data_IF_256652557913
#
_entry.id   IF_256652557913
#
_cell.length_a   1.000
_cell.length_b   1.000
_cell.length_c   1.000
_cell.angle_alpha   90.00
_cell.angle_beta   90.00
_cell.angle_gamma   90.00
#
_symmetry.space_group_name_H-M   'P 1'
#
loop_
_entity.id
_entity.type
_entity.pdbx_description
1 polymer ?
#
# COMPACT_ATOMS: atom_id res chain seq x y z
N UNK A 1 -31.04 23.41 34.63
CA UNK A 1 -31.49 24.00 33.60
C UNK A 1 -31.89 22.77 32.54
N UNK A 2 -33.17 22.52 31.87
CA UNK A 2 -33.66 21.55 30.99
C UNK A 2 -33.35 22.65 29.40
N UNK A 3 -32.53 22.20 28.69
CA UNK A 3 -32.47 22.21 27.33
C UNK A 3 -33.41 21.01 26.39
N UNK A 4 -34.16 21.04 26.10
CA UNK A 4 -35.00 20.01 25.05
C UNK A 4 -34.41 20.58 23.67
N UNK A 5 -33.19 19.54 23.25
CA UNK A 5 -33.10 19.81 21.87
C UNK A 5 -34.26 18.53 21.08
N UNK A 6 -35.67 19.32 20.23
CA UNK A 6 -36.47 18.15 19.47
C UNK A 6 -35.95 18.84 17.71
N UNK A 7 -36.30 17.66 17.34
CA UNK A 7 -37.15 17.54 15.90
C UNK A 7 -35.87 17.66 14.42
N UNK A 8 -35.71 16.45 13.86
CA UNK A 8 -36.37 16.72 12.37
C UNK A 8 -36.10 15.11 11.67
N UNK A 9 -36.61 14.55 11.56
CA UNK A 9 -36.44 13.40 10.63
C UNK A 9 -36.50 13.30 9.14
N UNK A 10 -36.15 13.79 8.32
CA UNK A 10 -35.74 13.90 6.68
C UNK A 10 -36.12 12.38 6.20
N UNK A 11 -37.87 12.41 6.04
CA UNK A 11 -38.00 11.00 4.84
C UNK A 11 -37.34 11.53 3.37
N UNK A 12 -36.85 10.74 3.66
CA UNK A 12 -36.21 10.59 1.53
C UNK A 12 -36.95 9.45 1.25
N UNK A 13 -37.72 9.92 0.75
CA UNK A 13 -38.72 9.19 -0.76
C UNK A 13 -38.09 8.70 -1.90
N UNK A 14 -37.73 8.11 -2.39
CA UNK A 14 -37.15 7.72 -3.71
C UNK A 14 -37.79 6.83 -4.59
N UNK A 15 -38.44 8.22 -5.58
CA UNK A 15 -39.27 7.60 -6.55
C UNK A 15 -38.54 6.96 -7.74
N UNK A 16 -38.73 5.67 -7.52
CA UNK A 16 -38.60 4.80 -8.96
C UNK A 16 -39.33 5.42 -10.16
N UNK A 17 -38.28 5.57 -11.48
CA UNK A 17 -39.58 5.95 -12.68
C UNK A 17 -39.12 5.28 -13.09
N UNK A 18 -40.13 4.07 -13.46
CA UNK A 18 -40.07 2.79 -14.34
C UNK A 18 -40.32 3.08 -15.95
N UNK A 19 -39.64 3.19 -16.41
CA UNK A 19 -39.73 3.86 -18.20
C UNK A 19 -39.94 2.46 -19.22
N UNK A 20 -41.15 2.30 -19.75
CA UNK A 20 -41.18 0.90 -20.17
C UNK A 20 -40.86 1.20 -21.19
N UNK A 21 -40.27 -0.41 -22.10
CA UNK A 21 -39.24 -0.95 -23.06
C UNK A 21 -40.59 -1.36 -23.83
N UNK A 22 -41.28 -0.42 -24.58
CA UNK A 22 -42.46 -0.68 -25.76
C UNK A 22 -41.44 -1.25 -27.14
N UNK A 23 -41.92 -2.53 -26.89
CA UNK A 23 -41.29 -3.38 -28.59
C UNK A 23 -41.76 -2.66 -29.58
N UNK A 24 -41.25 -2.81 -30.22
CA UNK A 24 -42.05 -2.43 -31.96
C UNK A 24 -41.08 -3.55 -32.80
N UNK A 25 -41.82 -4.80 -32.85
CA UNK A 25 -41.70 -6.02 -33.71
C UNK A 25 -41.64 -5.32 -35.28
N UNK A 26 -40.77 -4.95 -36.25
CA UNK A 26 -40.45 -4.75 -37.47
C UNK A 26 -40.05 -5.91 -38.19
N UNK A 27 -41.13 -7.04 -38.99
CA UNK A 27 -40.43 -7.91 -39.65
C UNK A 27 -40.05 -7.15 -40.87
N UNK A 28 -38.54 -7.59 -41.13
CA UNK A 28 -38.29 -7.67 -42.57
C UNK A 28 -37.17 -8.34 -42.64
N UNK A 29 -37.69 -8.85 -43.86
CA UNK A 29 -36.29 -10.09 -44.81
C UNK A 29 -34.95 -9.20 -44.86
N UNK A 30 -34.03 -9.85 -44.65
CA UNK A 30 -32.74 -9.13 -44.85
C UNK A 30 -32.22 -10.76 -45.31
N UNK A 31 -31.46 -10.71 -46.82
CA UNK A 31 -31.08 -11.81 -47.41
C UNK A 31 -29.79 -11.44 -47.12
N UNK A 32 -29.20 -13.49 -46.98
CA UNK A 32 -28.13 -13.92 -46.68
C UNK A 32 -26.47 -13.07 -47.30
N UNK A 33 -25.89 -12.63 -46.01
CA UNK A 33 -24.83 -12.51 -46.50
C UNK A 33 -24.02 -12.71 -44.83
N UNK A 34 -23.26 -13.22 -45.39
CA UNK A 34 -21.38 -13.82 -44.66
C UNK A 34 -21.69 -14.83 -43.22
N UNK A 35 -21.64 -15.59 -43.06
CA UNK A 35 -20.86 -16.87 -42.44
C UNK A 35 -19.40 -16.32 -42.22
N UNK A 36 -18.93 -14.98 -40.98
CA UNK A 36 -17.84 -15.08 -40.98
C UNK A 36 -17.78 -15.47 -39.59
N UNK A 37 -17.62 -16.62 -39.57
CA UNK A 37 -17.11 -17.56 -37.94
C UNK A 37 -16.11 -16.77 -37.29
N UNK A 38 -16.23 -15.78 -36.84
CA UNK A 38 -15.40 -14.71 -35.79
C UNK A 38 -15.00 -15.60 -34.42
N UNK A 39 -13.99 -16.76 -34.88
CA UNK A 39 -12.66 -16.95 -34.11
C UNK A 39 -12.35 -15.51 -33.34
N UNK A 40 -13.43 -15.51 -31.90
CA UNK A 40 -13.48 -14.41 -31.14
C UNK A 40 -11.90 -15.03 -30.26
N UNK A 41 -10.95 -15.29 -30.70
CA UNK A 41 -10.14 -15.62 -29.47
C UNK A 41 -10.04 -14.49 -28.24
N UNK A 42 -10.90 -15.62 -27.41
CA UNK A 42 -10.87 -15.56 -25.93
C UNK A 42 -9.28 -14.97 -25.82
N UNK A 43 -8.84 -13.81 -25.50
CA UNK A 43 -7.31 -13.93 -24.96
C UNK A 43 -7.74 -14.21 -23.44
N UNK A 44 -6.97 -15.25 -22.56
CA UNK A 44 -7.37 -14.83 -21.33
C UNK A 44 -6.94 -13.19 -20.78
N UNK A 45 -7.62 -12.74 -19.72
CA UNK A 45 -7.27 -11.49 -19.50
C UNK A 45 -5.55 -11.80 -19.27
N UNK A 46 -4.70 -10.73 -19.49
CA UNK A 46 -3.33 -10.91 -19.27
C UNK A 46 -3.83 -10.71 -17.51
N UNK A 47 -3.58 -11.34 -16.67
CA UNK A 47 -3.49 -10.48 -15.17
C UNK A 47 -1.72 -10.05 -15.53
N UNK A 48 -1.91 -8.75 -15.27
CA UNK A 48 -0.29 -7.98 -15.11
C UNK A 48 -0.63 -8.38 -13.76
N UNK A 49 0.66 -9.11 -13.94
CA UNK A 49 1.55 -9.29 -12.43
C UNK A 49 1.91 -7.79 -12.11
N UNK A 50 1.43 -7.48 -11.29
CA UNK A 50 1.70 -6.38 -10.74
C UNK A 50 3.32 -6.51 -10.35
N UNK A 51 3.93 -5.61 -10.75
CA UNK A 51 5.33 -6.01 -10.33
C UNK A 51 5.79 -5.52 -9.29
N UNK A 52 5.66 -6.69 -8.01
CA UNK A 52 5.71 -6.82 -6.43
C UNK A 52 7.20 -5.57 -6.41
N UNK A 53 7.04 -4.57 -6.37
CA UNK A 53 8.22 -3.23 -6.18
C UNK A 53 8.19 -3.12 -4.43
N UNK A 54 10.01 -3.29 -3.51
CA UNK A 54 9.42 -2.45 -2.50
C UNK A 54 9.26 -1.23 -2.51
N UNK A 55 8.38 -0.83 -1.49
CA UNK A 55 7.63 0.59 -1.16
C UNK A 55 8.56 1.40 -0.37
N UNK A 56 9.20 2.31 -0.60
CA UNK A 56 9.84 3.02 0.86
C UNK A 56 8.49 4.00 1.60
N UNK A 57 8.68 3.42 3.13
CA UNK A 57 7.64 4.12 3.77
C UNK A 57 7.97 5.06 4.92
N UNK A 58 9.11 5.08 4.66
CA UNK A 58 10.06 5.89 5.88
C UNK A 58 11.42 6.95 5.13
N UNK A 59 11.64 7.79 5.48
CA UNK A 59 13.15 8.29 5.46
C UNK A 59 13.43 9.29 6.54
N UNK A 60 14.22 8.90 7.35
CA UNK A 60 14.86 9.35 8.42
C UNK A 60 16.34 9.90 8.35
N UNK A 61 16.62 11.63 7.83
CA UNK A 61 17.59 12.09 7.79
C UNK A 61 18.69 12.10 9.03
N UNK A 62 19.28 13.51 8.61
CA UNK A 62 20.32 13.29 9.93
C UNK A 62 19.40 13.78 11.24
N UNK A 63 18.88 13.12 12.02
CA UNK A 63 18.24 13.25 13.19
C UNK A 63 18.74 13.35 14.43
N UNK A 64 18.53 13.25 15.55
CA UNK A 64 19.04 13.17 16.99
C UNK A 64 18.14 11.66 17.59
N UNK A 65 19.04 11.04 18.03
CA UNK A 65 18.81 9.62 18.52
C UNK A 65 17.14 9.44 19.42
N UNK A 66 17.11 10.55 20.10
CA UNK A 66 15.43 10.87 20.79
C UNK A 66 14.58 11.01 19.72
N UNK A 67 14.69 11.61 18.32
CA UNK A 67 13.48 11.57 17.37
C UNK A 67 13.73 10.96 16.96
N UNK A 68 14.84 9.72 16.15
CA UNK A 68 15.20 8.44 16.32
C UNK A 68 14.13 7.36 16.69
N UNK A 69 14.34 6.96 17.40
CA UNK A 69 13.61 6.29 18.48
C UNK A 69 11.95 6.26 18.94
N UNK A 70 11.72 8.10 18.74
CA UNK A 70 10.05 8.36 18.25
C UNK A 70 9.65 8.08 17.17
N UNK A 71 10.58 8.67 16.20
CA UNK A 71 10.54 8.30 14.56
C UNK A 71 9.86 6.64 14.56
N UNK A 72 10.78 6.13 14.89
CA UNK A 72 10.42 4.54 14.88
C UNK A 72 9.49 3.75 15.75
N UNK A 73 9.61 4.30 17.22
CA UNK A 73 8.47 3.60 17.79
C UNK A 73 6.51 4.00 17.01
N UNK A 74 6.61 5.42 16.64
CA UNK A 74 5.40 5.95 15.92
C UNK A 74 4.84 5.59 15.18
N UNK A 75 6.11 5.18 13.98
CA UNK A 75 6.03 4.22 13.01
C UNK A 75 5.79 2.73 13.06
N UNK A 76 6.10 2.32 14.23
CA UNK A 76 5.79 0.73 14.41
C UNK A 76 4.29 0.39 14.99
N UNK A 77 3.69 1.89 15.86
CA UNK A 77 2.22 1.94 16.44
C UNK A 77 1.54 1.85 14.69
N UNK A 78 1.89 2.16 13.92
CA UNK A 78 1.18 2.49 12.77
C UNK A 78 1.52 1.13 11.55
N UNK A 79 2.43 0.36 11.67
CA UNK A 79 3.11 -0.64 10.86
C UNK A 79 2.39 -2.30 11.23
N UNK A 80 1.75 -2.46 9.63
CA UNK A 80 0.95 -3.50 9.68
C UNK A 80 2.16 -5.03 9.85
N UNK A 81 2.23 -5.37 10.66
CA UNK A 81 3.37 -6.69 11.45
C UNK A 81 3.45 -8.02 10.45
N UNK A 82 2.46 -8.34 9.70
CA UNK A 82 2.49 -9.50 8.66
C UNK A 82 3.20 -9.34 7.31
N UNK A 83 4.20 -7.75 6.91
CA UNK A 83 4.62 -7.80 5.94
C UNK A 83 6.37 -7.71 6.78
N UNK A 84 7.05 -8.09 5.73
CA UNK A 84 8.57 -7.69 6.20
C UNK A 84 9.22 -6.35 5.53
N UNK A 85 10.41 -6.09 6.48
CA UNK A 85 10.88 -4.76 6.58
C UNK A 85 12.15 -4.87 5.85
N UNK A 86 13.38 -4.30 5.43
CA UNK A 86 14.06 -3.62 4.98
C UNK A 86 14.82 -2.52 5.48
N UNK A 87 15.58 -2.20 6.55
CA UNK A 87 16.32 -1.16 6.79
C UNK A 87 17.54 -1.02 6.19
N UNK A 88 17.70 0.06 5.68
CA UNK A 88 19.32 0.49 5.00
C UNK A 88 19.69 1.97 5.76
N UNK A 89 20.68 1.47 6.10
CA UNK A 89 21.39 2.67 6.88
C UNK A 89 22.82 3.22 6.34
N UNK A 90 22.73 4.32 5.81
CA UNK A 90 23.85 5.00 5.07
C UNK A 90 24.85 6.23 6.30
N UNK A 91 25.45 6.13 6.19
CA UNK A 91 26.52 6.59 6.95
C UNK A 91 28.18 6.43 7.47
N UNK A 92 28.83 6.89 7.80
CA UNK A 92 30.08 6.23 8.63
C UNK A 92 29.31 5.35 9.23
N UNK A 93 30.47 4.05 9.54
CA UNK A 93 30.47 2.67 9.97
C UNK A 93 29.82 3.63 11.74
N UNK A 94 30.62 4.27 12.35
CA UNK A 94 30.36 4.30 13.63
C UNK A 94 28.67 5.26 13.52
N UNK A 95 28.07 5.43 13.12
CA UNK A 95 26.70 6.14 13.13
C UNK A 95 25.84 5.17 12.25
N UNK A 96 26.29 4.34 11.65
CA UNK A 96 25.47 3.27 11.07
C UNK A 96 25.46 2.54 12.49
N UNK A 97 26.40 1.56 13.06
CA UNK A 97 26.42 0.82 13.96
C UNK A 97 25.45 1.17 15.49
N UNK A 98 25.32 2.72 15.68
CA UNK A 98 24.99 3.33 16.78
C UNK A 98 23.13 3.58 16.62
N UNK A 99 22.88 3.44 14.77
CA UNK A 99 21.53 3.94 14.39
C UNK A 99 21.33 2.41 14.79
N UNK A 100 21.40 0.96 14.11
CA UNK A 100 21.50 -0.17 14.09
C UNK A 100 21.20 -0.51 15.70
N UNK A 101 21.93 0.04 16.09
CA UNK A 101 21.96 -0.57 18.39
C UNK A 101 20.37 0.09 18.67
N UNK A 102 19.93 1.84 18.57
CA UNK A 102 18.77 2.47 18.46
C UNK A 102 17.66 1.67 18.05
N UNK A 103 17.88 0.97 16.95
CA UNK A 103 16.86 0.55 16.25
C UNK A 103 16.18 -0.54 16.74
N UNK A 104 17.39 -1.22 16.57
CA UNK A 104 17.26 -3.11 16.82
C UNK A 104 16.21 -3.05 18.55
N UNK A 105 16.92 -1.91 19.55
CA UNK A 105 16.66 -1.85 20.70
C UNK A 105 15.12 -1.39 21.09
N UNK A 106 14.52 -0.14 20.14
CA UNK A 106 13.30 -0.10 20.07
C UNK A 106 12.42 -1.28 19.32
N UNK A 107 13.06 -2.19 18.68
CA UNK A 107 12.38 -3.05 18.19
C UNK A 107 12.22 -4.42 18.80
N UNK A 108 13.19 -4.71 19.97
CA UNK A 108 13.20 -5.51 20.61
C UNK A 108 12.21 -5.44 21.92
N UNK A 109 11.27 -4.60 22.20
CA UNK A 109 10.42 -4.36 22.74
C UNK A 109 9.52 -4.52 22.77
N UNK A 110 9.18 -4.81 20.88
CA UNK A 110 7.74 -5.04 20.57
C UNK A 110 7.57 -6.83 19.75
N UNK A 111 7.93 -7.37 20.66
CA UNK A 111 8.30 -8.96 20.59
C UNK A 111 7.37 -9.63 19.49
N UNK A 112 7.92 -10.33 17.89
CA UNK A 112 7.58 -11.52 17.61
C UNK A 112 7.13 -11.05 16.01
N UNK A 113 7.86 -11.83 15.36
CA UNK A 113 7.58 -11.99 14.02
C UNK A 113 7.63 -11.05 12.77
N UNK A 114 8.78 -9.88 13.30
CA UNK A 114 9.22 -8.99 12.09
C UNK A 114 10.23 -9.54 11.25
N UNK A 115 10.27 -9.62 10.26
CA UNK A 115 11.56 -10.72 9.39
C UNK A 115 11.90 -8.96 8.76
N UNK A 116 13.38 -8.84 9.75
CA UNK A 116 14.08 -7.38 9.47
C UNK A 116 15.09 -7.74 8.26
N UNK A 117 15.57 -7.13 7.65
CA UNK A 117 17.17 -6.71 7.43
C UNK A 117 18.11 -5.89 7.51
N UNK A 118 18.77 -5.84 8.49
CA UNK A 118 19.64 -4.31 8.17
C UNK A 118 20.63 -4.56 6.81
N UNK A 119 20.60 -3.55 6.25
CA UNK A 119 21.62 -3.53 4.98
C UNK A 119 22.08 -2.10 5.44
N UNK A 120 23.73 -2.48 5.35
CA UNK A 120 24.42 -1.27 5.16
C UNK A 120 24.50 -0.49 3.48
N UNK A 121 23.90 0.87 3.29
CA UNK A 121 24.46 1.66 2.35
C UNK A 121 25.59 2.06 2.07
N UNK A 122 26.77 1.94 2.49
CA UNK A 122 27.67 2.44 2.65
C UNK A 122 28.28 3.77 3.02
N UNK A 123 28.94 4.51 2.58
CA UNK A 123 29.60 5.42 3.43
C UNK A 123 29.10 6.81 2.15
N UNK A 124 28.06 7.84 3.07
CA UNK A 124 27.39 8.87 2.54
C UNK A 124 27.96 10.33 3.63
N UNK A 125 28.12 11.07 2.87
CA UNK A 125 28.53 12.49 4.10
C UNK A 125 27.63 12.55 5.25
N UNK A 126 26.31 12.28 5.05
CA UNK A 126 25.63 12.36 6.20
C UNK A 126 24.30 11.68 6.51
N UNK A 127 24.51 11.01 7.74
CA UNK A 127 23.98 9.71 7.98
C UNK A 127 22.12 9.94 7.92
N UNK A 128 21.49 8.86 7.18
CA UNK A 128 20.37 8.61 7.12
C UNK A 128 19.90 7.13 7.01
N UNK A 129 18.25 6.57 7.71
CA UNK A 129 18.18 5.79 7.70
C UNK A 129 16.84 5.41 6.40
N UNK A 130 16.39 4.89 5.65
CA UNK A 130 15.47 4.21 4.82
C UNK A 130 15.14 2.94 5.38
N UNK A 131 13.61 3.08 5.95
CA UNK A 131 12.62 1.78 5.68
C UNK A 131 11.95 1.31 4.32
N UNK A 132 11.44 0.14 4.11
CA UNK A 132 11.32 -0.74 3.08
C UNK A 132 10.21 -1.18 3.67
N UNK A 133 8.77 -1.49 3.09
CA UNK A 133 7.84 -2.88 3.17
C UNK A 133 8.22 -3.57 1.84
N UNK A 134 8.41 -4.45 2.19
CA UNK A 134 8.65 -6.03 1.01
C UNK A 134 7.44 -6.84 0.87
N UNK A 135 6.78 -6.16 -0.40
CA UNK A 135 5.39 -6.95 -0.54
C UNK A 135 6.01 -8.80 -0.60
N UNK A 136 4.96 -9.65 -0.51
CA UNK A 136 5.24 -11.09 -0.54
C UNK A 136 5.77 -11.43 -1.94
N UNK A 137 6.95 -11.59 -2.24
CA UNK A 137 7.62 -11.80 -3.78
C UNK A 137 8.38 -11.12 -4.71
N UNK A 138 8.21 -9.69 -3.68
CA UNK A 138 9.28 -8.44 -4.35
C UNK A 138 10.93 -9.51 -3.71
N UNK A 139 11.61 -8.43 -4.66
CA UNK A 139 13.28 -8.85 -4.46
C UNK A 139 13.41 -7.24 -3.14
N UNK A 140 14.67 -7.97 -2.38
CA UNK A 140 15.00 -6.70 -1.56
C UNK A 140 15.64 -5.31 -1.96
N UNK A 141 15.63 -4.51 -1.17
CA UNK A 141 16.16 -3.10 -2.23
C UNK A 141 17.93 -2.72 -2.21
N UNK A 142 18.01 -2.87 -3.42
CA UNK A 142 19.63 -2.43 -3.18
C UNK A 142 20.39 -1.13 -2.59
N UNK A 143 21.12 -1.38 -1.98
CA UNK A 143 21.38 0.02 -0.93
C UNK A 143 22.32 0.97 -1.89
#
# INVERSE_FOLDING_TARGET
>A
MISNFQMCNSKVEIVRNSGNLKRKMSRALLPVFFLILGAIAFAPPVTAQEEKVPIKVLELGNISDKALTRAIEKFWDQYDRLTPLCIINYGADKEITRREEIITSVLAAHERETRMTFVRGGSKKDAYTVIWKIPSGADYPKP
#
